data_IF_230634864760
#
_entry.id   IF_230634864760
#
_cell.length_a   1.000
_cell.length_b   1.000
_cell.length_c   1.000
_cell.angle_alpha   90.00
_cell.angle_beta   90.00
_cell.angle_gamma   90.00
#
_symmetry.space_group_name_H-M   'P 1'
#
loop_
_entity.id
_entity.type
_entity.pdbx_description
1 polymer ?
#
# COMPACT_ATOMS: atom_id res chain seq x y z
N UNK A 1 9.68 -8.64 26.54
CA UNK A 1 10.57 -8.17 25.55
C UNK A 1 9.91 -6.86 24.55
N UNK A 2 10.42 -5.86 24.60
CA UNK A 2 10.05 -4.64 23.64
C UNK A 2 10.60 -5.22 22.01
N UNK A 3 10.23 -5.15 21.07
CA UNK A 3 10.17 -5.51 19.81
C UNK A 3 11.69 -4.14 19.33
N UNK A 4 12.59 -4.77 18.75
CA UNK A 4 13.89 -3.74 18.89
C UNK A 4 12.70 -3.18 17.24
N UNK A 5 13.21 -1.79 17.28
CA UNK A 5 12.95 -1.01 16.27
C UNK A 5 13.35 -1.26 14.94
N UNK A 6 12.82 -1.76 14.07
CA UNK A 6 13.68 -2.13 12.38
C UNK A 6 13.41 -0.69 11.28
N UNK A 7 14.32 0.29 11.55
CA UNK A 7 14.57 1.11 10.63
C UNK A 7 14.23 0.75 9.10
N UNK A 8 14.75 0.02 8.67
CA UNK A 8 14.29 0.00 6.99
C UNK A 8 12.70 0.01 6.81
N UNK A 9 12.50 -0.69 7.74
CA UNK A 9 10.50 -1.47 7.54
C UNK A 9 10.11 0.55 7.73
N UNK A 10 10.68 1.10 8.92
CA UNK A 10 10.34 2.66 9.36
C UNK A 10 10.16 3.50 7.63
N UNK A 11 11.61 3.37 6.89
CA UNK A 11 12.00 3.92 5.87
C UNK A 11 11.09 3.32 4.67
N UNK A 12 10.52 2.19 4.32
CA UNK A 12 10.13 1.56 3.64
C UNK A 12 8.09 2.10 3.71
N UNK A 13 7.95 2.46 4.75
CA UNK A 13 6.67 2.68 5.20
C UNK A 13 6.48 4.23 4.55
N UNK A 14 7.84 5.04 5.02
CA UNK A 14 7.87 6.93 4.68
C UNK A 14 7.42 6.32 3.37
N UNK A 15 8.55 5.67 2.33
CA UNK A 15 8.44 5.85 0.77
C UNK A 15 7.22 5.48 0.12
N UNK A 16 6.21 4.57 1.29
CA UNK A 16 4.96 3.59 0.89
C UNK A 16 3.90 4.67 0.70
N UNK A 17 4.09 5.55 1.96
CA UNK A 17 3.06 6.69 2.19
C UNK A 17 3.28 7.87 0.96
N UNK A 18 4.58 8.17 1.07
CA UNK A 18 5.19 9.29 -0.03
C UNK A 18 4.26 8.62 -1.95
N UNK A 19 4.18 7.27 -2.27
CA UNK A 19 3.69 6.60 -3.46
C UNK A 19 2.20 6.47 -3.47
N UNK A 20 1.66 6.65 -2.18
CA UNK A 20 0.02 6.36 -1.81
C UNK A 20 -0.28 7.86 -2.11
N UNK A 21 0.56 8.81 -1.40
CA UNK A 21 0.07 10.55 -1.78
C UNK A 21 0.09 11.21 -3.03
N UNK A 22 1.51 10.58 -3.77
CA UNK A 22 1.42 10.53 -5.22
C UNK A 22 0.91 10.23 -6.21
N UNK A 23 -0.09 8.62 -5.68
CA UNK A 23 -1.39 8.58 -6.48
C UNK A 23 -2.49 9.15 -6.62
N UNK A 24 -2.78 10.36 -5.52
CA UNK A 24 -3.85 11.00 -5.35
C UNK A 24 -3.75 12.30 -5.70
N UNK A 25 -2.59 12.54 -6.20
CA UNK A 25 -2.38 13.95 -6.95
C UNK A 25 -3.07 14.28 -8.40
N UNK A 26 -4.46 13.83 -8.25
CA UNK A 26 -5.12 14.07 -9.81
C UNK A 26 -5.28 15.08 -10.12
N UNK A 27 -5.14 16.41 -9.55
CA UNK A 27 -5.84 17.55 -9.65
C UNK A 27 -4.66 18.08 -10.64
N UNK A 28 -3.38 17.62 -11.43
CA UNK A 28 -2.09 17.76 -11.93
C UNK A 28 -2.47 16.86 -13.34
N UNK A 29 -3.31 17.80 -14.18
CA UNK A 29 -3.34 16.91 -15.64
C UNK A 29 -2.08 16.71 -16.76
N UNK A 30 -1.85 15.61 -16.79
CA UNK A 30 -0.50 15.30 -17.72
C UNK A 30 -1.08 15.97 -19.14
N UNK A 31 -0.26 16.66 -19.56
CA UNK A 31 -0.35 16.42 -21.68
C UNK A 31 -0.13 15.58 -21.73
N UNK A 32 0.74 14.25 -21.55
CA UNK A 32 1.36 13.16 -22.29
C UNK A 32 0.43 12.23 -21.37
N UNK A 33 -0.57 11.59 -22.24
CA UNK A 33 -0.83 10.17 -21.89
C UNK A 33 0.14 9.20 -21.27
N UNK A 34 1.15 9.00 -21.86
CA UNK A 34 2.13 8.46 -21.30
C UNK A 34 2.89 8.64 -20.03
N UNK A 35 2.70 9.42 -20.19
CA UNK A 35 3.42 10.60 -18.26
C UNK A 35 2.44 10.09 -17.70
N UNK A 36 0.88 10.33 -17.80
CA UNK A 36 -0.09 10.10 -16.98
C UNK A 36 0.36 8.73 -16.35
N UNK A 37 0.20 7.45 -17.46
CA UNK A 37 0.63 5.79 -16.81
C UNK A 37 2.14 5.69 -16.12
N UNK A 38 2.97 6.12 -16.34
CA UNK A 38 3.96 6.34 -15.66
C UNK A 38 4.15 6.92 -14.18
N UNK A 39 2.95 8.08 -14.04
CA UNK A 39 3.01 8.18 -12.41
C UNK A 39 1.77 7.17 -11.84
N UNK A 40 1.31 6.56 -12.45
CA UNK A 40 0.53 5.95 -11.63
C UNK A 40 1.01 4.80 -11.17
N UNK A 41 1.83 4.22 -12.95
CA UNK A 41 2.94 2.70 -12.11
C UNK A 41 3.62 2.96 -10.99
N UNK A 42 4.46 4.35 -10.90
CA UNK A 42 5.21 4.43 -10.06
C UNK A 42 5.05 4.20 -8.26
N UNK A 43 3.94 5.28 -8.53
CA UNK A 43 3.06 5.42 -7.07
C UNK A 43 2.08 3.81 -6.53
N UNK A 44 2.35 2.59 -7.51
CA UNK A 44 1.34 1.74 -7.20
C UNK A 44 1.84 0.68 -6.25
N UNK A 45 3.36 0.77 -5.89
CA UNK A 45 4.23 0.09 -5.01
C UNK A 45 3.67 0.37 -3.55
N UNK A 46 3.19 1.46 -3.64
CA UNK A 46 2.96 2.14 -1.97
C UNK A 46 1.96 1.29 -0.95
N UNK A 47 0.67 0.66 -1.51
CA UNK A 47 0.05 0.00 -0.86
C UNK A 47 0.15 -1.65 -1.12
N UNK A 48 1.34 -2.25 -1.57
CA UNK A 48 1.71 -3.45 -1.49
C UNK A 48 2.90 -3.18 -0.42
N UNK A 49 3.96 -2.48 -0.57
CA UNK A 49 4.76 -1.98 0.55
C UNK A 49 3.90 -2.24 1.80
N UNK A 50 2.88 -1.53 2.22
CA UNK A 50 2.25 -1.59 3.58
C UNK A 50 1.73 -2.95 3.87
N UNK A 51 1.08 -3.57 3.20
CA UNK A 51 0.83 -5.16 3.44
C UNK A 51 2.24 -5.73 3.51
N UNK A 52 3.05 -6.00 2.76
CA UNK A 52 4.69 -6.77 3.56
C UNK A 52 5.39 -6.14 4.71
N UNK A 53 4.99 -5.00 5.15
CA UNK A 53 5.79 -4.62 6.35
C UNK A 53 4.80 -4.87 7.18
N UNK A 54 3.40 -5.04 7.03
CA UNK A 54 2.38 -5.05 8.33
C UNK A 54 2.59 -6.72 8.09
N UNK A 55 2.44 -7.68 7.33
CA UNK A 55 2.96 -9.20 7.44
C UNK A 55 4.14 -9.04 8.39
N UNK A 56 5.35 -8.53 7.60
CA UNK A 56 6.59 -8.62 8.21
C UNK A 56 6.67 -8.53 10.09
N UNK A 57 5.59 -7.56 10.54
CA UNK A 57 5.48 -7.09 11.77
C UNK A 57 4.35 -8.03 12.45
N UNK A 58 3.91 -8.34 12.18
CA UNK A 58 2.72 -9.26 12.43
C UNK A 58 3.06 -10.50 13.07
N UNK A 59 3.88 -11.46 12.41
CA UNK A 59 4.49 -12.65 12.13
C UNK A 59 5.50 -12.38 13.12
N UNK A 60 5.78 -13.40 14.05
CA UNK A 60 4.51 -14.52 14.62
C UNK A 60 4.17 -13.68 15.93
N UNK A 61 2.98 -13.91 16.28
CA UNK A 61 1.84 -13.83 17.24
C UNK A 61 2.37 -14.00 18.17
N UNK A 62 3.12 -13.04 19.06
CA UNK A 62 3.83 -13.50 21.11
C UNK A 62 3.02 -12.60 21.36
N UNK A 63 1.37 -11.88 21.47
CA UNK A 63 0.74 -12.09 22.61
C UNK A 63 -0.75 -12.79 22.25
N UNK A 64 -1.01 -12.66 23.61
CA UNK A 64 -2.23 -13.16 24.33
C UNK A 64 -3.20 -12.63 22.84
N UNK A 65 -4.44 -13.40 22.06
CA UNK A 65 -5.69 -13.04 21.17
C UNK A 65 -6.40 -11.78 22.06
N UNK A 66 -6.60 -11.47 23.34
CA UNK A 66 -6.96 -10.90 23.62
C UNK A 66 -6.11 -9.19 23.61
N UNK A 67 -5.25 -9.36 24.16
CA UNK A 67 -4.67 -8.32 24.12
C UNK A 67 -4.21 -7.67 22.57
N UNK A 68 -3.75 -8.82 21.49
CA UNK A 68 -3.81 -8.31 19.91
C UNK A 68 -4.95 -8.08 19.58
N UNK A 69 -6.08 -8.66 19.34
CA UNK A 69 -7.16 -8.02 18.84
C UNK A 69 -7.74 -6.53 20.07
N UNK A 70 -7.49 -5.66 20.95
CA UNK A 70 -7.52 -5.00 21.86
C UNK A 70 -6.84 -4.09 21.10
N UNK A 71 -5.36 -4.37 20.96
CA UNK A 71 -4.35 -3.55 20.12
C UNK A 71 -5.04 -3.20 18.69
N UNK A 72 -5.39 -4.08 18.21
CA UNK A 72 -5.95 -3.61 16.86
C UNK A 72 -7.19 -3.39 16.43
N UNK A 73 -8.23 -3.17 17.43
CA UNK A 73 -9.13 -2.38 17.80
C UNK A 73 -8.94 -1.04 18.10
N UNK A 74 -8.14 -0.96 18.72
CA UNK A 74 -8.01 0.33 19.43
C UNK A 74 -6.97 1.36 18.18
N UNK A 75 -6.37 0.20 17.60
CA UNK A 75 -5.29 1.50 16.86
C UNK A 75 -5.91 1.50 15.46
N UNK A 76 -6.63 0.58 14.84
CA UNK A 76 -6.97 0.46 13.21
C UNK A 76 -8.53 1.11 13.42
N UNK A 77 -8.87 -0.66 14.17
CA UNK A 77 -10.48 -0.38 13.72
C UNK A 77 -11.16 1.32 13.99
N UNK A 78 -11.10 1.06 15.60
CA UNK A 78 -11.43 3.30 16.36
C UNK A 78 -11.12 4.12 15.29
N UNK A 79 -10.15 4.54 14.72
CA UNK A 79 -9.29 5.33 13.88
C UNK A 79 -10.48 5.43 12.11
N UNK A 80 -10.75 3.94 12.00
CA UNK A 80 -10.83 3.68 10.91
C UNK A 80 -12.50 4.36 10.80
N UNK A 81 -13.33 3.93 11.55
CA UNK A 81 -14.87 4.40 12.11
C UNK A 81 -15.20 5.36 12.15
N UNK A 82 -14.17 6.50 12.62
CA UNK A 82 -14.26 7.90 13.15
C UNK A 82 -13.96 8.79 11.35
N UNK A 83 -12.82 8.05 10.83
CA UNK A 83 -12.92 8.67 9.64
C UNK A 83 -13.70 8.38 8.47
N UNK A 84 -14.28 7.13 8.57
CA UNK A 84 -15.11 6.61 7.38
C UNK A 84 -16.78 8.03 8.00
N UNK A 85 -16.64 7.71 9.16
CA UNK A 85 -18.31 9.08 9.83
C UNK A 85 -17.99 10.35 9.22
N UNK A 86 -16.34 10.76 10.04
CA UNK A 86 -16.07 12.25 9.25
C UNK A 86 -15.68 12.62 7.50
N UNK A 87 -16.14 11.48 6.92
CA UNK A 87 -15.88 11.85 5.14
C UNK A 87 -17.39 11.74 4.87
N UNK A 88 -17.70 10.59 5.61
CA UNK A 88 -19.75 10.99 5.60
C UNK A 88 -20.09 11.93 5.65
N UNK A 89 -19.80 12.87 7.11
CA UNK A 89 -20.59 14.35 7.13
C UNK A 89 -19.96 15.15 6.28
N UNK A 90 -18.73 15.16 5.98
CA UNK A 90 -18.40 16.20 4.53
C UNK A 90 -18.76 15.93 3.25
N UNK A 91 -19.03 14.50 3.18
CA UNK A 91 -20.15 14.26 1.61
C UNK A 91 -21.26 14.51 2.00
N UNK A 92 -21.92 14.62 2.89
CA UNK A 92 -23.35 15.32 3.20
C UNK A 92 -23.66 16.65 2.87
N UNK A 93 -22.39 17.21 3.78
CA UNK A 93 -22.31 18.40 4.00
C UNK A 93 -22.28 19.07 2.52
N UNK A 94 -21.59 18.56 1.66
CA UNK A 94 -21.06 18.98 0.30
C UNK A 94 -22.34 18.84 -0.96
N UNK A 95 -23.89 18.22 -0.01
CA UNK A 95 -24.62 17.71 -1.09
C UNK A 95 -24.63 16.53 -1.57
N UNK A 96 -23.32 15.59 -1.35
CA UNK A 96 -23.33 14.30 -1.48
C UNK A 96 -23.91 13.11 -1.47
N UNK A 97 -24.27 12.34 -2.06
CA UNK A 97 -24.71 10.63 -1.47
C UNK A 97 -23.99 10.02 -0.65
N UNK A 98 -24.51 10.09 0.81
CA UNK A 98 -23.21 8.87 1.69
C UNK A 98 -23.41 7.55 1.13
N UNK A 99 -24.53 7.22 0.31
CA UNK A 99 -24.28 5.81 -0.31
C UNK A 99 -24.45 5.70 -1.53
N UNK A 100 -23.47 4.99 -2.32
CA UNK A 100 -23.32 4.67 -3.77
C UNK A 100 -23.53 3.54 -3.95
N UNK A 101 -24.68 2.50 -4.23
CA UNK A 101 -24.84 1.28 -4.92
C UNK A 101 -24.52 0.33 -3.38
N UNK A 102 -24.78 1.16 -2.22
CA UNK A 102 -24.61 0.44 -1.07
C UNK A 102 -23.23 0.30 -0.59
N UNK A 103 -22.39 1.15 -0.93
CA UNK A 103 -21.17 1.87 -0.51
C UNK A 103 -21.17 2.83 0.37
N UNK A 104 -20.73 2.91 1.66
CA UNK A 104 -20.58 4.31 2.03
C UNK A 104 -18.91 4.79 1.87
N UNK A 105 -17.59 3.87 1.08
CA UNK A 105 -17.24 4.62 0.68
C UNK A 105 -16.99 5.09 -0.70
N UNK A 106 -17.59 6.77 -1.10
CA UNK A 106 -17.65 7.79 -1.88
C UNK A 106 -16.01 7.85 -2.45
N UNK A 107 -16.26 8.72 -3.10
CA UNK A 107 -14.79 9.12 -4.12
C UNK A 107 -13.99 9.86 -2.57
N UNK A 108 -14.51 10.51 -1.83
CA UNK A 108 -13.65 11.61 -1.22
C UNK A 108 -12.87 10.39 0.22
N UNK A 109 -13.64 9.15 0.11
CA UNK A 109 -12.99 8.23 1.18
C UNK A 109 -12.70 6.97 0.94
N UNK A 110 -12.88 6.80 -0.49
CA UNK A 110 -12.80 5.47 -1.69
C UNK A 110 -10.98 4.98 -1.15
N UNK A 111 -10.13 6.12 -0.92
CA UNK A 111 -8.99 5.44 -0.55
C UNK A 111 -9.03 4.21 1.27
N UNK A 112 -9.91 4.56 1.97
CA UNK A 112 -9.92 3.66 2.73
C UNK A 112 -10.38 2.57 3.06
N UNK A 113 -10.71 1.85 1.48
CA UNK A 113 -10.57 0.53 0.57
C UNK A 113 -9.13 -0.33 1.97
N UNK A 114 -8.10 0.27 1.70
CA UNK A 114 -7.19 -0.29 2.08
C UNK A 114 -7.19 -1.06 3.60
N UNK A 115 -7.79 -0.24 4.47
CA UNK A 115 -8.18 -0.07 6.06
C UNK A 115 -9.24 -1.74 6.42
N UNK A 116 -9.89 -2.04 5.23
CA UNK A 116 -10.82 -3.12 5.21
C UNK A 116 -10.41 -3.86 4.89
N UNK A 117 -9.07 -4.34 3.85
CA UNK A 117 -8.51 -5.38 3.67
C UNK A 117 -7.70 -5.84 4.53
N UNK A 118 -6.86 -4.81 5.42
CA UNK A 118 -5.72 -5.33 6.57
C UNK A 118 -5.84 -5.63 7.92
N UNK A 119 -7.93 -5.03 7.76
CA UNK A 119 -8.48 -5.85 8.99
C UNK A 119 -8.54 -6.77 8.77
N UNK A 120 -9.47 -7.72 7.68
CA UNK A 120 -9.29 -8.49 7.70
C UNK A 120 -8.20 -9.68 7.71
N UNK A 121 -7.28 -9.03 6.47
CA UNK A 121 -6.29 -9.67 7.30
C UNK A 121 -5.23 -9.85 8.57
N UNK A 122 -5.64 -8.89 9.53
CA UNK A 122 -5.53 -9.21 11.07
C UNK A 122 -6.26 -10.24 11.47
N UNK A 123 -7.82 -10.23 11.08
CA UNK A 123 -8.27 -11.43 11.48
C UNK A 123 -7.86 -12.85 11.52
N UNK A 124 -7.16 -12.74 10.47
CA UNK A 124 -6.56 -14.01 9.88
C UNK A 124 -5.63 -14.50 10.36
N UNK A 125 -4.71 -13.44 10.98
CA UNK A 125 -3.15 -13.70 11.62
C UNK A 125 -2.94 -14.62 12.90
N UNK A 126 -4.35 -14.98 13.77
CA UNK A 126 -4.05 -15.89 14.79
C UNK A 126 -4.59 -17.18 14.07
N UNK A 127 -5.00 -17.52 12.80
CA UNK A 127 -5.12 -18.43 12.64
C UNK A 127 -4.17 -19.47 12.02
N UNK A 128 -3.48 -18.36 11.17
CA UNK A 128 -2.62 -18.86 10.41
C UNK A 128 -1.31 -19.24 11.01
N UNK A 129 -0.72 -18.04 11.98
CA UNK A 129 0.30 -18.19 12.57
C UNK A 129 0.66 -19.48 13.07
N UNK A 130 0.35 -20.90 14.15
CA UNK A 130 0.84 -21.80 13.93
C UNK A 130 1.32 -22.22 13.20
N UNK A 131 0.67 -22.75 11.99
CA UNK A 131 1.55 -22.79 10.48
C UNK A 131 2.47 -22.53 10.09
N UNK A 132 2.33 -20.84 10.21
CA UNK A 132 3.56 -19.99 9.21
C UNK A 132 4.96 -20.71 10.20
N UNK A 133 4.96 -20.90 11.69
CA UNK A 133 5.44 -20.82 12.44
C UNK A 133 6.64 -22.08 11.91
N UNK A 134 5.81 -23.20 11.76
CA UNK A 134 6.54 -24.36 11.45
C UNK A 134 6.77 -25.07 9.79
N UNK A 135 6.08 -24.09 9.02
CA UNK A 135 5.92 -24.58 7.74
C UNK A 135 7.36 -23.93 7.31
N UNK A 136 7.74 -24.87 6.07
CA UNK A 136 9.35 -25.26 5.64
C UNK A 136 9.34 -23.51 4.64
N UNK A 137 10.85 -23.51 4.35
CA UNK A 137 10.79 -21.99 2.76
C UNK A 137 10.52 -22.55 1.96
N UNK A 138 10.65 -24.00 1.73
CA UNK A 138 10.10 -24.58 0.41
C UNK A 138 8.74 -24.74 0.22
N UNK A 139 7.55 -24.58 1.11
CA UNK A 139 6.17 -24.71 1.24
C UNK A 139 5.99 -23.28 0.97
N UNK A 140 6.55 -21.96 1.74
CA UNK A 140 6.03 -21.10 1.68
C UNK A 140 6.52 -20.62 0.31
N UNK A 141 7.83 -20.61 -0.26
CA UNK A 141 7.74 -20.49 -1.76
C UNK A 141 7.22 -20.96 -2.86
N UNK A 142 6.67 -22.11 -2.45
CA UNK A 142 5.35 -22.61 -3.67
C UNK A 142 4.03 -21.75 -3.14
N UNK A 143 4.07 -21.10 -2.26
CA UNK A 143 2.72 -20.52 -1.90
C UNK A 143 2.66 -19.47 -2.82
N UNK A 144 3.99 -18.54 -2.45
CA UNK A 144 4.66 -17.60 -3.61
C UNK A 144 4.42 -17.39 -4.88
N UNK A 145 4.74 -18.36 -5.20
CA UNK A 145 5.02 -18.90 -6.55
C UNK A 145 3.69 -19.03 -7.31
N UNK A 146 2.64 -19.65 -6.37
CA UNK A 146 1.42 -19.84 -7.21
C UNK A 146 0.78 -18.09 -6.70
N UNK A 147 1.03 -17.75 -6.11
CA UNK A 147 0.37 -16.72 -5.77
C UNK A 147 0.63 -15.21 -7.29
N UNK A 148 1.96 -15.46 -7.20
CA UNK A 148 2.90 -14.24 -8.51
C UNK A 148 1.89 -14.95 -9.56
N UNK A 149 1.60 -16.48 -9.42
CA UNK A 149 0.61 -16.96 -11.06
C UNK A 149 -0.76 -16.22 -11.42
N UNK A 150 -0.90 -16.98 -10.10
CA UNK A 150 -2.46 -15.84 -10.16
C UNK A 150 -2.51 -14.10 -10.44
N UNK A 151 -1.46 -13.62 -10.34
CA UNK A 151 -1.61 -12.13 -10.86
C UNK A 151 -1.73 -11.85 -12.41
N UNK A 152 -1.47 -13.10 -13.01
CA UNK A 152 -1.59 -13.21 -14.44
C UNK A 152 -3.07 -12.97 -14.85
N UNK A 153 -4.10 -13.50 -14.39
CA UNK A 153 -5.41 -13.85 -14.24
C UNK A 153 -6.31 -12.23 -14.28
N UNK A 154 -5.95 -11.08 -13.70
CA UNK A 154 -6.30 -10.40 -14.57
C UNK A 154 -6.21 -10.27 -16.22
N UNK A 155 -4.99 -10.20 -16.73
CA UNK A 155 -4.48 -10.33 -17.81
C UNK A 155 -5.23 -11.47 -18.84
N UNK A 156 -5.86 -12.79 -18.58
CA UNK A 156 -6.49 -13.78 -19.21
C UNK A 156 -7.39 -13.36 -19.06
N UNK A 157 -8.15 -12.55 -18.10
CA UNK A 157 -9.56 -12.14 -18.01
C UNK A 157 -10.18 -11.61 -19.02
N UNK A 158 -9.53 -10.42 -19.33
CA UNK A 158 -9.09 -9.36 -20.27
C UNK A 158 -8.94 -10.11 -21.59
N UNK A 159 -7.87 -11.05 -22.26
CA UNK A 159 -7.49 -11.40 -23.47
C UNK A 159 -8.70 -12.62 -23.84
N UNK A 160 -9.12 -13.32 -22.69
CA UNK A 160 -10.80 -14.23 -23.40
C UNK A 160 -11.52 -14.04 -23.05
N UNK A 161 -12.12 -12.48 -22.25
CA UNK A 161 -13.36 -11.94 -22.48
C UNK A 161 -13.98 -13.14 -21.73
N UNK A 162 -13.48 -13.69 -20.31
CA UNK A 162 -13.87 -14.69 -19.57
C UNK A 162 -13.59 -14.21 -18.01
N UNK A 163 -14.26 -14.57 -17.10
CA UNK A 163 -14.41 -13.91 -16.12
C UNK A 163 -13.48 -15.35 -15.25
N UNK A 164 -12.61 -14.79 -15.19
CA UNK A 164 -11.57 -15.69 -14.11
C UNK A 164 -12.25 -15.44 -12.66
N UNK A 165 -13.70 -16.22 -11.91
CA UNK A 165 -13.85 -15.75 -10.79
C UNK A 165 -14.32 -17.05 -9.80
N UNK A 166 -15.31 -17.32 -9.18
CA UNK A 166 -15.20 -18.23 -8.53
C UNK A 166 -16.16 -19.44 -9.51
N UNK A 167 -16.57 -19.24 -10.17
CA UNK A 167 -17.84 -20.16 -10.88
C UNK A 167 -17.26 -20.35 -12.34
N UNK A 168 -15.61 -20.81 -12.52
CA UNK A 168 -14.90 -21.07 -13.21
C UNK A 168 -13.71 -22.02 -12.84
N UNK A 169 -13.09 -23.15 -13.98
CA UNK A 169 -12.42 -24.24 -13.45
C UNK A 169 -11.09 -24.00 -13.05
N UNK A 170 -10.32 -22.51 -12.87
CA UNK A 170 -9.45 -21.93 -12.09
C UNK A 170 -10.06 -21.61 -10.54
N UNK A 171 -11.11 -22.19 -10.07
CA UNK A 171 -11.56 -21.17 -8.85
C UNK A 171 -10.60 -21.78 -7.85
N UNK A 172 -10.12 -23.09 -8.07
CA UNK A 172 -9.41 -23.59 -6.54
C UNK A 172 -7.80 -22.53 -6.67
N UNK A 173 -7.22 -21.94 -7.58
CA UNK A 173 -6.09 -21.38 -7.89
C UNK A 173 -6.34 -19.83 -7.82
N UNK A 174 -7.81 -19.31 -7.81
CA UNK A 174 -8.61 -18.11 -6.95
C UNK A 174 -8.00 -17.95 -5.58
N UNK A 175 -8.36 -19.10 -5.25
CA UNK A 175 -7.90 -18.77 -3.28
C UNK A 175 -6.61 -18.39 -3.12
N UNK A 176 -5.67 -17.95 -3.96
CA UNK A 176 -4.05 -17.75 -3.89
C UNK A 176 -4.40 -16.24 -4.35
N UNK A 177 -5.20 -15.85 -5.15
CA UNK A 177 -5.60 -14.72 -5.70
C UNK A 177 -5.64 -13.75 -4.29
N UNK A 178 -5.12 -12.31 -4.86
CA UNK A 178 -5.15 -11.10 -4.06
C UNK A 178 -4.07 -10.27 -3.04
N UNK A 179 -4.21 -9.78 -2.00
CA UNK A 179 -3.77 -8.89 -1.01
C UNK A 179 -2.77 -10.06 -0.03
N UNK A 180 -3.32 -11.24 0.53
CA UNK A 180 -2.50 -12.18 1.41
C UNK A 180 -1.56 -12.56 1.04
N UNK A 181 -1.23 -12.43 -0.40
CA UNK A 181 0.65 -12.79 -0.66
C UNK A 181 1.44 -11.74 -0.47
N UNK A 182 0.57 -10.58 -0.58
CA UNK A 182 2.13 -9.24 -0.02
C UNK A 182 2.47 -9.50 1.45
N UNK A 183 0.96 -9.86 2.31
CA UNK A 183 1.09 -9.98 3.61
C UNK A 183 2.09 -11.44 3.96
N UNK A 184 1.82 -12.52 3.40
CA UNK A 184 2.17 -13.71 3.30
C UNK A 184 4.24 -13.18 2.94
N UNK A 185 4.73 -12.45 1.71
CA UNK A 185 5.80 -12.30 1.73
C UNK A 185 6.56 -11.52 2.43
N UNK A 186 5.86 -10.64 3.50
CA UNK A 186 6.58 -9.76 4.81
C UNK A 186 7.16 -10.91 5.88
N UNK A 187 5.95 -11.64 5.76
CA UNK A 187 6.72 -12.95 6.99
C UNK A 187 7.80 -13.43 6.51
N UNK A 188 7.43 -13.98 4.65
CA UNK A 188 8.75 -15.04 4.00
C UNK A 188 10.13 -13.95 4.36
N UNK A 189 10.22 -12.73 4.00
CA UNK A 189 11.17 -11.88 4.28
C UNK A 189 11.69 -11.83 6.02
N UNK A 190 11.28 -11.54 6.82
CA UNK A 190 11.22 -11.54 7.94
C UNK A 190 12.44 -13.01 7.96
N UNK A 191 11.24 -14.38 7.95
CA UNK A 191 11.92 -15.25 8.04
C UNK A 191 13.45 -16.18 7.28
N UNK A 192 12.96 -15.91 6.70
CA UNK A 192 14.09 -16.30 5.55
C UNK A 192 14.98 -15.14 4.34
N UNK A 193 14.66 -14.01 4.90
CA UNK A 193 15.48 -12.60 3.89
C UNK A 193 16.72 -12.83 3.62
N UNK A 194 17.56 -13.25 4.80
CA UNK A 194 18.98 -13.85 4.37
C UNK A 194 19.19 -15.03 3.12
N UNK A 195 18.62 -15.89 3.05
CA UNK A 195 18.56 -17.03 2.45
C UNK A 195 18.09 -16.93 1.07
N UNK A 196 17.39 -15.61 0.89
CA UNK A 196 16.53 -15.45 -0.67
C UNK A 196 17.37 -14.55 -1.49
N UNK A 197 17.51 -15.29 -2.75
CA UNK A 197 17.75 -13.86 -3.65
C UNK A 197 17.09 -12.87 -3.82
N UNK A 198 15.84 -12.79 -3.90
CA UNK A 198 14.52 -11.80 -4.16
C UNK A 198 14.96 -10.51 -3.40
N UNK A 199 15.95 -10.28 -2.20
CA UNK A 199 16.41 -9.23 -1.68
C UNK A 199 18.19 -8.70 -2.25
N UNK A 200 18.28 -9.44 -3.38
CA UNK A 200 19.46 -9.14 -4.20
C UNK A 200 19.02 -8.16 -4.92
N UNK A 201 20.24 -7.14 -5.37
CA UNK A 201 19.98 -6.19 -6.29
C UNK A 201 19.58 -5.86 -7.97
N UNK A 202 20.47 -7.76 -8.29
CA UNK A 202 20.37 -7.86 -9.40
C UNK A 202 19.26 -7.99 -9.85
N UNK A 203 18.21 -9.33 -8.64
CA UNK A 203 17.05 -9.77 -8.82
C UNK A 203 16.36 -8.29 -8.63
N UNK A 204 16.32 -7.35 -7.89
CA UNK A 204 15.67 -6.11 -7.95
C UNK A 204 16.01 -5.61 -9.52
N UNK A 205 16.98 -5.32 -10.01
CA UNK A 205 16.50 -4.90 -10.94
C UNK A 205 16.03 -5.58 -12.34
N UNK A 206 16.33 -6.80 -12.29
CA UNK A 206 15.74 -7.84 -13.21
C UNK A 206 14.07 -7.89 -13.32
N UNK A 207 13.70 -7.56 -11.95
CA UNK A 207 12.18 -7.25 -11.43
C UNK A 207 11.73 -6.10 -11.85
N UNK A 208 12.51 -4.92 -12.02
CA UNK A 208 12.02 -3.83 -12.38
C UNK A 208 11.92 -3.95 -14.29
N UNK A 209 13.18 -4.14 -14.80
CA UNK A 209 13.02 -4.23 -16.03
C UNK A 209 11.12 -5.44 -16.67
N UNK A 210 11.56 -6.64 -15.82
CA UNK A 210 10.42 -7.16 -16.50
C UNK A 210 8.92 -6.42 -15.96
N UNK A 211 8.80 -6.10 -14.63
CA UNK A 211 7.55 -4.98 -14.54
C UNK A 211 7.33 -4.14 -15.51
N UNK A 212 8.28 -3.35 -16.43
CA UNK A 212 8.11 -2.45 -17.27
C UNK A 212 7.96 -3.11 -18.41
N UNK A 213 8.32 -3.78 -18.56
CA UNK A 213 7.75 -4.62 -20.21
C UNK A 213 6.92 -5.27 -20.19
N UNK A 214 6.39 -5.78 -18.90
CA UNK A 214 4.80 -6.44 -18.72
C UNK A 214 3.99 -5.24 -19.13
N UNK A 215 4.17 -4.17 -18.00
CA UNK A 215 3.29 -3.10 -18.07
C UNK A 215 3.15 -2.88 -19.66
N UNK A 216 4.02 -1.95 -19.96
CA UNK A 216 4.32 -2.06 -21.61
C UNK A 216 3.31 -2.69 -22.42
N UNK A 217 3.33 -4.43 -22.40
CA UNK A 217 2.67 -5.39 -23.38
C UNK A 217 1.83 -5.17 -22.79
N UNK A 218 1.08 -4.91 -21.92
CA UNK A 218 -0.19 -5.26 -21.23
C UNK A 218 -0.91 -3.51 -21.82
N UNK A 219 -0.16 -2.57 -22.05
CA UNK A 219 -1.11 -1.13 -22.63
C UNK A 219 -0.55 -1.21 -23.94
N UNK A 220 0.49 -1.56 -24.78
CA UNK A 220 0.63 -1.51 -26.46
C UNK A 220 0.08 -2.69 -27.21
N UNK A 221 0.57 -3.83 -26.76
CA UNK A 221 -0.10 -5.52 -27.28
C UNK A 221 -1.34 -5.65 -27.38
N UNK A 222 -1.81 -5.68 -25.89
CA UNK A 222 -3.19 -6.57 -25.54
C UNK A 222 -4.17 -5.04 -24.65
N UNK A 223 -3.93 -3.86 -25.23
CA UNK A 223 -5.24 -2.41 -25.30
C UNK A 223 -5.27 -2.81 -24.09
N UNK A 224 -4.90 -3.27 -22.57
CA UNK A 224 -5.34 -2.87 -21.14
C UNK A 224 -5.78 -2.01 -20.96
N UNK A 225 -7.07 -1.87 -20.10
CA UNK A 225 -7.11 -0.44 -19.15
C UNK A 225 -6.19 -0.23 -18.51
N UNK A 226 -6.31 1.22 -18.08
CA UNK A 226 -5.63 1.58 -17.07
C UNK A 226 -5.50 0.83 -15.69
N UNK A 227 -6.89 0.59 -15.61
CA UNK A 227 -7.13 -0.42 -14.74
C UNK A 227 -6.58 -1.64 -14.64
N UNK A 228 -6.52 -2.08 -15.46
CA UNK A 228 -5.66 -3.81 -15.63
C UNK A 228 -4.05 -3.58 -15.50
N UNK A 229 -3.64 -2.62 -16.10
CA UNK A 229 -2.16 -2.13 -16.31
C UNK A 229 -1.45 -1.81 -14.51
N UNK A 230 -2.38 -1.44 -14.03
CA UNK A 230 -2.26 -0.76 -12.61
C UNK A 230 -2.77 -1.77 -11.06
N UNK A 231 -3.24 -2.96 -11.87
CA UNK A 231 -3.86 -3.67 -10.37
C UNK A 231 -3.06 -3.54 -9.51
N UNK A 232 -3.45 -3.86 -8.14
CA UNK A 232 -2.38 -4.19 -7.12
C UNK A 232 -1.87 -5.53 -7.19
N UNK A 233 -3.18 -6.62 -7.68
CA UNK A 233 -2.90 -7.69 -7.82
C UNK A 233 -2.24 -8.34 -9.29
N UNK A 234 -1.67 -7.35 -9.56
CA UNK A 234 -1.37 -7.87 -11.01
C UNK A 234 0.10 -8.11 -10.95
N UNK A 235 0.53 -8.90 -11.60
CA UNK A 235 1.96 -9.64 -11.67
C UNK A 235 3.21 -8.33 -11.87
N UNK A 236 2.72 -7.54 -12.54
CA UNK A 236 3.88 -6.63 -13.12
C UNK A 236 3.83 -5.53 -12.12
N UNK A 237 2.57 -5.14 -11.06
CA UNK A 237 3.08 -4.86 -9.45
C UNK A 237 3.45 -5.11 -8.45
N UNK A 238 3.46 -6.85 -8.54
CA UNK A 238 4.02 -7.64 -7.70
C UNK A 238 5.49 -7.77 -8.43
N UNK A 239 6.05 -7.80 -9.19
CA UNK A 239 7.28 -7.65 -9.17
C UNK A 239 7.92 -6.30 -8.79
N UNK A 240 7.42 -5.53 -9.43
CA UNK A 240 8.07 -3.83 -9.05
C UNK A 240 7.45 -3.85 -7.35
N UNK A 241 6.60 -4.52 -6.86
CA UNK A 241 6.53 -4.26 -5.22
C UNK A 241 7.86 -4.89 -4.61
N UNK A 242 8.12 -5.82 -4.40
CA UNK A 242 9.19 -7.15 -5.22
C UNK A 242 10.54 -6.24 -4.49
N UNK A 243 10.63 -6.14 -6.00
CA UNK A 243 11.96 -5.52 -6.31
C UNK A 243 12.15 -3.72 -5.38
N UNK A 244 11.09 -3.08 -4.87
CA UNK A 244 11.14 -1.93 -4.11
C UNK A 244 11.63 -2.05 -2.83
N UNK A 245 11.17 -2.87 -2.45
CA UNK A 245 11.30 -3.36 -1.02
C UNK A 245 12.62 -3.88 -0.71
N UNK A 246 12.64 -4.85 -1.83
CA UNK A 246 14.88 -4.83 -1.78
C UNK A 246 15.46 -3.58 -1.79
N UNK A 247 14.96 -2.90 -2.92
CA UNK A 247 16.11 -2.16 -3.14
C UNK A 247 15.82 -0.98 -1.63
N UNK A 248 14.52 -0.68 -1.47
CA UNK A 248 14.14 0.24 -0.21
C UNK A 248 15.18 -0.06 1.08
N UNK A 249 14.89 -1.62 1.69
CA UNK A 249 16.01 -2.11 2.72
C UNK A 249 17.56 -1.73 2.00
N UNK A 250 18.02 -1.73 0.99
CA UNK A 250 19.59 -1.39 1.06
C UNK A 250 19.63 -0.23 0.63
N UNK A 251 19.19 1.19 0.29
CA UNK A 251 19.10 2.35 0.34
C UNK A 251 18.77 3.09 2.23
N UNK A 252 18.17 1.82 2.93
CA UNK A 252 17.64 2.44 4.10
C UNK A 252 18.89 2.83 5.29
N UNK A 253 19.99 1.75 4.87
CA UNK A 253 21.15 1.86 5.67
C UNK A 253 21.75 3.03 5.57
N UNK A 254 22.05 4.10 4.56
CA UNK A 254 22.37 4.89 4.33
C UNK A 254 21.65 6.27 4.99
N UNK A 255 20.68 6.05 4.94
CA UNK A 255 19.54 7.11 5.63
C UNK A 255 19.31 6.93 7.17
N UNK A 256 19.79 5.58 7.85
CA UNK A 256 19.69 5.14 9.11
C UNK A 256 21.28 5.86 9.98
N UNK A 257 21.75 6.01 8.82
CA UNK A 257 23.39 6.73 9.60
C UNK A 257 23.57 8.22 9.10
N UNK A 258 22.43 8.68 8.33
CA UNK A 258 22.37 10.17 8.35
C UNK A 258 21.59 11.01 9.52
N UNK A 259 21.54 11.73 9.65
CA UNK A 259 20.52 13.18 9.90
C UNK A 259 19.07 13.25 10.14
N UNK A 260 18.69 12.57 9.07
CA UNK A 260 17.19 12.32 8.86
C UNK A 260 16.66 10.97 9.37
N UNK A 261 17.47 9.86 10.34
CA UNK A 261 16.93 9.18 11.02
C UNK A 261 15.73 9.63 11.81
N UNK A 262 15.96 10.53 12.73
CA UNK A 262 14.71 11.11 13.21
C UNK A 262 13.63 11.53 12.54
N UNK A 263 13.77 12.39 11.90
CA UNK A 263 12.70 12.60 10.78
C UNK A 263 11.85 11.84 10.20
N UNK A 264 12.75 10.30 9.71
CA UNK A 264 12.04 8.87 9.18
C UNK A 264 11.32 8.49 9.96
N UNK A 265 11.53 7.99 11.70
CA UNK A 265 11.33 7.62 12.40
C UNK A 265 10.14 7.84 12.96
N UNK A 266 9.89 9.87 12.85
CA UNK A 266 8.99 10.55 13.16
C UNK A 266 7.59 10.31 12.31
N UNK A 267 7.98 10.33 10.99
CA UNK A 267 6.77 10.38 10.02
C UNK A 267 6.68 8.78 9.53
N UNK A 268 7.43 8.01 9.86
CA UNK A 268 6.87 6.67 10.23
C UNK A 268 5.74 6.29 10.87
N UNK A 269 6.26 6.86 12.19
CA UNK A 269 5.26 6.40 13.69
C UNK A 269 4.03 7.29 13.29
N UNK A 270 3.42 8.16 12.44
CA UNK A 270 2.60 9.11 12.16
C UNK A 270 2.08 8.54 10.70
N UNK A 271 2.07 7.83 10.08
CA UNK A 271 2.47 7.34 8.69
C UNK A 271 0.72 6.86 8.42
N UNK A 272 0.18 6.32 9.34
CA UNK A 272 -1.29 5.75 10.02
C UNK A 272 -1.99 7.23 10.21
N UNK A 273 -2.21 8.00 10.73
CA UNK A 273 -2.39 9.37 10.72
C UNK A 273 -2.33 10.24 9.37
N UNK A 274 -1.31 10.20 8.85
CA UNK A 274 -0.96 10.93 7.34
C UNK A 274 -1.85 10.41 6.49
N UNK A 275 -2.15 8.88 6.50
CA UNK A 275 -2.46 8.29 5.13
C UNK A 275 -4.18 8.83 5.61
N UNK A 276 -4.69 8.72 6.65
CA UNK A 276 -6.12 9.13 7.15
C UNK A 276 -6.56 10.72 6.83
N UNK A 277 -5.25 11.09 6.85
CA UNK A 277 -5.79 12.42 6.64
C UNK A 277 -5.24 13.24 5.35
N UNK A 278 -4.31 12.78 4.86
CA UNK A 278 -4.22 13.26 3.56
C UNK A 278 -5.23 13.61 2.02
N UNK A 279 -6.25 13.29 2.41
CA UNK A 279 -7.51 13.29 1.55
C UNK A 279 -8.06 14.48 1.77
N UNK A 280 -7.98 14.93 2.54
CA UNK A 280 -8.57 16.33 3.35
C UNK A 280 -7.75 17.47 2.29
N UNK A 281 -6.29 17.34 2.60
CA UNK A 281 -5.60 18.00 1.95
C UNK A 281 -6.13 18.21 0.24
N UNK A 282 -5.92 16.98 -0.09
CA UNK A 282 -6.66 16.61 -1.58
C UNK A 282 -8.05 17.59 -1.78
N UNK A 283 -8.86 17.31 -0.90
CA UNK A 283 -10.10 17.77 -1.12
C UNK A 283 -10.06 19.39 -0.53
N UNK A 284 -9.57 20.13 0.30
CA UNK A 284 -9.48 21.20 0.62
C UNK A 284 -8.35 22.37 0.37
N UNK A 285 -6.61 21.85 0.48
CA UNK A 285 -6.08 22.65 0.44
C UNK A 285 -5.99 22.75 -1.87
N UNK A 286 -5.46 21.24 -2.20
CA UNK A 286 -5.00 21.22 -3.42
C UNK A 286 -5.94 22.41 -4.48
N UNK A 287 -7.09 22.58 -4.15
CA UNK A 287 -7.78 23.76 -5.41
C UNK A 287 -7.45 25.36 -5.03
N UNK A 288 -7.07 25.71 -3.67
CA UNK A 288 -6.09 26.82 -3.65
C UNK A 288 -5.03 26.90 -3.98
N UNK A 289 -4.27 25.93 -4.24
CA UNK A 289 -2.85 26.29 -5.01
C UNK A 289 -2.77 26.72 -6.38
N UNK A 290 -2.19 27.31 -6.91
CA UNK A 290 -2.15 28.10 -7.90
C UNK A 290 -1.97 26.81 -9.20
N UNK A 291 -2.17 26.73 -10.30
CA UNK A 291 -2.07 25.90 -11.46
C UNK A 291 -0.87 26.65 -11.92
N UNK A 292 0.89 25.93 -11.44
CA UNK A 292 2.03 26.57 -12.47
C UNK A 292 1.93 25.88 -14.05
N UNK A 293 1.46 26.50 -14.84
CA UNK A 293 1.87 26.09 -16.07
C UNK A 293 2.69 26.01 -17.17
N UNK A 294 4.20 26.49 -15.90
CA UNK A 294 5.13 26.51 -16.72
C UNK A 294 6.16 25.65 -16.35
N UNK A 295 5.91 24.89 -15.42
CA UNK A 295 6.58 23.70 -15.04
C UNK A 295 6.40 22.30 -15.74
N UNK A 296 7.56 21.81 -15.77
CA UNK A 296 7.08 19.85 -15.94
C UNK A 296 6.00 19.22 -14.84
N UNK A 297 5.37 18.81 -15.53
CA UNK A 297 3.93 18.04 -14.01
C UNK A 297 4.82 17.00 -13.83
N UNK A 298 5.67 16.52 -13.56
CA UNK A 298 6.45 15.79 -12.76
C UNK A 298 6.94 16.43 -11.24
N UNK A 299 7.48 17.66 -11.35
CA UNK A 299 7.70 18.22 -10.86
C UNK A 299 6.57 18.96 -9.53
N UNK A 300 5.72 19.25 -10.21
CA UNK A 300 4.15 19.90 -10.02
C UNK A 300 3.62 18.80 -8.78
N UNK A 301 3.83 17.92 -9.51
CA UNK A 301 3.17 16.44 -8.65
C UNK A 301 3.75 16.25 -6.78
N UNK A 302 5.13 16.77 -7.14
CA UNK A 302 6.24 16.70 -6.16
C UNK A 302 5.92 17.49 -5.67
N UNK A 303 5.69 18.74 -5.80
CA UNK A 303 5.33 19.80 -4.77
C UNK A 303 4.27 19.46 -3.89
N UNK A 304 2.99 19.17 -5.31
CA UNK A 304 1.42 18.77 -4.47
C UNK A 304 1.94 17.43 -3.56
N UNK A 305 2.91 16.62 -3.30
CA UNK A 305 3.17 15.39 -2.52
C UNK A 305 3.35 15.85 -1.22
N UNK A 306 4.64 17.14 -1.55
CA UNK A 306 5.28 18.00 -0.43
C UNK A 306 4.76 18.40 0.58
N UNK A 307 3.84 19.16 -0.25
CA UNK A 307 2.95 20.09 0.47
C UNK A 307 1.97 19.23 1.31
N UNK A 308 0.93 18.40 0.65
CA UNK A 308 0.63 17.29 1.17
C UNK A 308 1.02 16.96 2.82
N UNK A 309 2.05 16.01 2.18
CA UNK A 309 2.60 15.30 3.88
C UNK A 309 2.91 16.50 4.57
N UNK A 310 3.49 17.37 4.30
CA UNK A 310 4.11 18.36 4.97
C UNK A 310 2.77 18.63 5.82
N UNK A 311 1.72 19.54 5.53
CA UNK A 311 0.22 19.80 6.36
C UNK A 311 0.02 18.76 7.03
N UNK A 312 -0.34 17.36 6.33
CA UNK A 312 -0.79 16.17 7.27
C UNK A 312 0.14 15.67 8.04
N UNK A 313 1.40 15.76 8.38
CA UNK A 313 2.23 15.41 9.24
C UNK A 313 2.13 16.15 10.37
N UNK A 314 2.30 17.63 9.92
CA UNK A 314 1.92 18.46 10.92
C UNK A 314 0.81 18.74 12.01
N UNK A 315 -0.17 18.40 11.12
CA UNK A 315 -1.73 18.15 12.06
C UNK A 315 -1.38 17.13 12.97
N UNK A 316 -0.79 15.83 12.54
CA UNK A 316 -1.37 14.64 12.96
C UNK A 316 -0.14 14.57 13.89
N UNK A 317 1.14 15.05 14.01
CA UNK A 317 2.40 15.16 14.99
C UNK A 317 1.94 16.06 16.22
N UNK A 318 1.22 17.18 15.73
CA UNK A 318 1.03 17.93 16.97
C UNK A 318 -0.67 16.76 17.51
N UNK A 319 -1.41 17.15 16.67
CA UNK A 319 -2.78 16.00 17.50
C UNK A 319 -2.30 14.56 18.33
N UNK A 320 -1.30 14.09 17.68
CA UNK A 320 -0.46 12.64 18.41
C UNK A 320 -0.24 12.84 19.83
N UNK A 321 0.10 14.03 19.83
CA UNK A 321 0.77 14.77 21.89
C UNK A 321 -0.82 14.54 22.52
N UNK A 322 -1.52 14.79 21.95
CA UNK A 322 -2.76 14.61 22.67
C UNK A 322 -3.40 13.08 23.45
N UNK A 323 -4.41 13.35 24.58
CA UNK A 323 -4.61 11.97 25.46
C UNK A 323 -5.83 11.14 24.16
N UNK A 324 -6.37 11.97 23.13
CA UNK A 324 -7.51 11.54 22.37
C UNK A 324 -6.76 10.62 20.88
N UNK A 325 -5.15 11.03 20.88
CA UNK A 325 -4.95 10.82 19.38
C UNK A 325 -4.89 9.33 18.65
N UNK A 326 -5.19 8.91 20.48
CA UNK A 326 -5.22 7.19 19.43
C UNK A 326 -6.83 6.82 18.97
N UNK A 327 -7.49 7.64 19.49
CA UNK A 327 -9.15 7.23 18.68
C UNK A 327 -9.36 8.12 17.48
N UNK A 328 -8.42 8.90 17.01
CA UNK A 328 -8.47 9.65 15.62
C UNK A 328 -7.22 9.06 14.16
N UNK A 329 -6.04 8.85 15.18
CA UNK A 329 -4.90 8.14 14.23
C UNK A 329 -4.10 7.18 14.71
N UNK A 330 -4.90 6.46 16.11
CA UNK A 330 -3.92 5.29 15.86
C UNK A 330 -3.48 4.77 17.25
#
# INVERSE_FOLDING_TARGET
MERKRVFYLDFIRVVALFCIVWCHTNNVVFDSYLMEKAKWFLGKCGVPLFFVVSGYLAFPLNKPLSKYFKGKVRRVVVPFIVWVLLYAIIELVQGKPVFVNGDILNEGSAHLWFIYVIIGLYLVVPIVDPFLRTVSSKVLKLYLVLWMFTGVFPLLQHVFNSPFNEHNWMYTLYHFYGYTGYFVLGYYFKRFGDQTRLLDLKTSAFFIIVSILLTGAYFFVFKCTTVLTSDYKGIPIILYSIAMFAMLKKVAIYVERSRWNNFVTSLSTNSFGIYLFHMLVVMFVYPLIPQFCVMPDLVVTAIYVIVNIGISYVVVYFVSKTRYSHYIFG
#
